data_IF_865092017311
#
_entry.id   IF_865092017311
#
_cell.length_a   1.000
_cell.length_b   1.000
_cell.length_c   1.000
_cell.angle_alpha   90.00
_cell.angle_beta   90.00
_cell.angle_gamma   90.00
#
_symmetry.space_group_name_H-M   'P 1'
#
loop_
_entity.id
_entity.type
_entity.pdbx_description
1 polymer ?
#
# COMPACT_ATOMS: atom_id res chain seq x y z
N UNK A 1 17.48 0.81 2.83
CA UNK A 1 17.59 0.64 1.12
C UNK A 1 16.61 0.90 -0.16
N UNK A 2 16.57 1.83 -0.43
CA UNK A 2 15.32 1.55 -1.66
C UNK A 2 15.45 0.98 -3.22
N UNK A 3 14.21 0.44 -3.45
CA UNK A 3 14.38 -0.03 -4.59
C UNK A 3 14.56 0.53 -6.10
N UNK A 4 14.33 2.03 -5.77
CA UNK A 4 14.91 2.85 -7.12
C UNK A 4 16.51 3.82 -6.59
N UNK A 5 17.31 2.30 -6.14
CA UNK A 5 18.65 3.04 -6.13
C UNK A 5 19.49 1.95 -6.26
N UNK A 6 20.58 2.76 -6.67
CA UNK A 6 21.96 2.12 -7.67
C UNK A 6 22.18 1.30 -7.11
N UNK A 7 22.41 1.32 -5.39
CA UNK A 7 22.90 0.29 -4.61
C UNK A 7 22.25 -0.95 -4.32
N UNK A 8 20.89 -0.97 -4.59
CA UNK A 8 19.79 -1.68 -5.13
C UNK A 8 19.77 -2.34 -6.21
N UNK A 9 19.64 -1.86 -6.80
CA UNK A 9 19.41 -2.15 -8.55
C UNK A 9 20.64 -2.96 -8.80
N UNK A 10 22.39 -3.06 -8.64
CA UNK A 10 22.95 -3.26 -8.97
C UNK A 10 24.39 -3.97 -8.49
N UNK A 11 23.74 -3.87 -7.10
CA UNK A 11 24.50 -5.12 -5.83
C UNK A 11 23.48 -5.89 -5.24
N UNK A 12 22.76 -5.14 -4.46
CA UNK A 12 21.80 -5.88 -3.52
C UNK A 12 21.07 -6.72 -4.60
N UNK A 13 20.41 -6.73 -5.29
CA UNK A 13 19.15 -7.78 -6.04
C UNK A 13 19.79 -8.77 -6.76
N UNK A 14 21.12 -8.07 -8.04
CA UNK A 14 21.72 -9.16 -8.38
C UNK A 14 22.68 -10.64 -7.84
N UNK A 15 23.38 -10.08 -6.36
CA UNK A 15 23.65 -10.92 -5.47
C UNK A 15 23.08 -11.50 -5.41
N UNK A 16 21.66 -10.91 -4.38
CA UNK A 16 20.66 -11.56 -4.29
C UNK A 16 20.16 -12.85 -4.79
N UNK A 17 19.64 -12.28 -5.69
CA UNK A 17 18.91 -13.09 -6.79
C UNK A 17 19.95 -14.91 -7.56
N UNK A 18 21.05 -14.11 -7.80
CA UNK A 18 22.51 -14.97 -7.76
C UNK A 18 22.42 -16.25 -6.72
N UNK A 19 22.30 -15.59 -5.12
CA UNK A 19 22.72 -16.61 -4.47
C UNK A 19 21.62 -17.35 -3.74
N UNK A 20 20.52 -16.59 -4.28
CA UNK A 20 18.86 -17.33 -3.76
C UNK A 20 18.85 -18.48 -5.33
N UNK A 21 19.17 -18.44 -6.38
CA UNK A 21 19.19 -19.43 -7.38
C UNK A 21 20.22 -20.19 -7.22
N UNK A 22 21.55 -20.18 -6.89
CA UNK A 22 22.48 -21.12 -7.06
C UNK A 22 21.96 -21.89 -5.82
N UNK A 23 21.57 -21.77 -4.57
CA UNK A 23 21.17 -22.95 -2.99
C UNK A 23 19.99 -23.33 -4.08
N UNK A 24 20.18 -24.87 -3.46
CA UNK A 24 18.82 -26.09 -3.62
C UNK A 24 17.36 -25.78 -2.36
N UNK A 25 16.41 -25.67 -2.97
CA UNK A 25 15.16 -25.07 -2.65
C UNK A 25 15.24 -25.19 -0.98
N UNK A 26 15.52 -26.18 -0.44
CA UNK A 26 15.51 -26.50 1.19
C UNK A 26 16.13 -25.13 1.63
N UNK A 27 17.30 -24.35 1.22
CA UNK A 27 17.87 -23.34 1.58
C UNK A 27 17.46 -21.68 1.30
N UNK A 28 16.49 -21.97 -0.09
CA UNK A 28 16.23 -20.89 -0.51
C UNK A 28 15.82 -19.75 0.41
N UNK A 29 14.71 -19.95 1.65
CA UNK A 29 13.90 -19.45 2.83
C UNK A 29 15.12 -18.94 3.44
N UNK A 30 16.25 -19.75 4.20
CA UNK A 30 16.88 -19.07 4.59
C UNK A 30 17.86 -17.74 3.56
N UNK A 31 18.17 -17.89 2.74
CA UNK A 31 19.30 -17.24 1.47
C UNK A 31 17.76 -15.33 1.58
N UNK A 32 16.82 -15.78 1.74
CA UNK A 32 15.79 -15.04 1.51
C UNK A 32 15.37 -13.97 3.04
N UNK A 33 15.40 -14.81 3.79
CA UNK A 33 15.54 -14.19 5.49
C UNK A 33 16.55 -13.04 5.53
N UNK A 34 17.66 -14.09 5.22
CA UNK A 34 19.26 -13.04 5.09
C UNK A 34 19.53 -12.13 4.49
N UNK A 35 18.81 -12.17 3.30
CA UNK A 35 18.62 -10.94 2.14
C UNK A 35 18.17 -9.89 2.92
N UNK A 36 17.13 -10.57 3.50
CA UNK A 36 15.77 -9.18 3.40
C UNK A 36 16.06 -8.55 5.41
N UNK A 37 17.20 -9.59 6.03
CA UNK A 37 17.73 -8.96 7.26
C UNK A 37 18.61 -7.71 7.23
N UNK A 38 19.47 -7.92 5.84
CA UNK A 38 20.66 -7.05 5.48
C UNK A 38 19.95 -5.93 4.94
N UNK A 39 18.91 -6.14 3.90
CA UNK A 39 18.24 -5.08 3.30
C UNK A 39 17.53 -4.15 4.10
N UNK A 40 16.65 -5.01 5.16
CA UNK A 40 16.32 -4.04 6.35
C UNK A 40 17.33 -2.66 7.71
N UNK A 41 18.40 -3.89 7.65
CA UNK A 41 19.72 -2.99 8.48
C UNK A 41 20.12 -2.66 7.82
N UNK A 42 20.48 -2.28 6.51
CA UNK A 42 21.07 -0.83 5.60
C UNK A 42 20.08 0.06 5.98
N UNK A 43 18.64 0.21 6.38
CA UNK A 43 17.99 1.14 6.45
C UNK A 43 17.62 1.66 7.75
N UNK A 44 17.57 0.47 8.90
CA UNK A 44 17.24 0.86 10.06
C UNK A 44 18.01 -0.41 10.72
N UNK A 45 19.46 0.03 11.35
CA UNK A 45 19.93 -0.62 11.97
C UNK A 45 19.39 -1.13 13.50
N UNK A 46 19.23 0.03 14.46
CA UNK A 46 18.54 0.28 15.28
C UNK A 46 17.08 -0.75 15.79
N UNK A 47 16.69 -0.56 14.77
CA UNK A 47 14.73 -1.24 14.62
C UNK A 47 15.04 -2.24 14.46
N UNK A 48 16.20 -3.34 13.65
CA UNK A 48 16.74 -4.69 12.92
C UNK A 48 15.73 -5.69 14.52
N UNK A 49 15.98 -5.34 15.49
CA UNK A 49 16.28 -5.82 16.90
C UNK A 49 14.57 -5.97 16.91
N UNK A 50 13.68 -4.94 16.75
CA UNK A 50 12.66 -4.87 16.92
C UNK A 50 11.90 -5.76 16.05
N UNK A 51 12.38 -5.68 15.20
CA UNK A 51 12.01 -6.51 13.81
C UNK A 51 12.01 -8.04 13.87
N UNK A 52 13.32 -8.56 14.50
CA UNK A 52 13.27 -9.98 14.80
C UNK A 52 12.56 -10.30 16.39
N UNK A 53 12.36 -9.65 17.35
CA UNK A 53 11.34 -9.71 18.16
C UNK A 53 10.20 -9.89 18.05
N UNK A 54 9.82 -9.27 17.06
CA UNK A 54 8.58 -9.06 15.90
C UNK A 54 7.79 -10.47 15.50
N UNK A 55 8.80 -10.59 15.16
CA UNK A 55 9.12 -11.99 13.75
C UNK A 55 9.00 -13.13 15.30
N UNK A 56 9.85 -13.50 16.49
CA UNK A 56 10.23 -14.32 17.08
C UNK A 56 8.60 -14.09 17.89
N UNK A 57 8.01 -13.18 18.33
CA UNK A 57 6.93 -13.20 19.25
C UNK A 57 5.50 -13.54 18.25
N UNK A 58 5.73 -13.22 16.96
CA UNK A 58 4.68 -13.67 15.56
C UNK A 58 4.98 -15.50 15.63
N UNK A 59 5.63 -15.83 15.80
CA UNK A 59 5.79 -17.23 15.83
C UNK A 59 5.75 -18.15 16.62
N UNK A 60 5.69 -17.52 17.96
CA UNK A 60 5.59 -18.51 19.03
C UNK A 60 3.50 -18.28 19.27
N UNK A 61 3.43 -16.80 19.46
CA UNK A 61 2.30 -16.83 19.44
C UNK A 61 1.05 -17.70 18.35
N UNK A 62 1.47 -17.66 16.76
CA UNK A 62 1.08 -18.62 16.51
C UNK A 62 1.03 -20.32 16.84
N UNK A 63 2.11 -20.82 17.12
CA UNK A 63 2.14 -22.18 17.68
C UNK A 63 1.50 -22.29 19.33
N UNK A 64 1.63 -21.34 20.23
CA UNK A 64 0.46 -20.89 20.95
C UNK A 64 -1.23 -21.08 21.05
N UNK A 65 -1.48 -20.59 20.00
CA UNK A 65 -2.87 -20.20 19.73
C UNK A 65 -3.06 -21.84 19.33
N UNK A 66 -1.95 -22.65 18.08
CA UNK A 66 -2.54 -24.05 17.96
C UNK A 66 -2.70 -24.69 18.54
N UNK A 67 -1.41 -24.62 19.81
CA UNK A 67 -1.51 -26.11 21.09
C UNK A 67 -2.64 -25.49 21.88
N UNK A 68 -3.07 -24.96 22.20
CA UNK A 68 -4.25 -24.31 23.14
C UNK A 68 -5.69 -25.10 22.17
N UNK A 69 -5.70 -24.97 21.20
CA UNK A 69 -6.21 -25.21 20.03
C UNK A 69 -6.72 -26.99 19.92
N UNK A 70 -5.58 -27.17 19.76
CA UNK A 70 -5.68 -29.01 19.68
C UNK A 70 -5.67 -29.66 20.83
N UNK A 71 -5.10 -29.11 21.96
CA UNK A 71 -5.65 -29.66 23.55
C UNK A 71 -6.61 -29.78 23.64
N UNK A 72 -7.65 -28.59 23.02
CA UNK A 72 -9.51 -28.80 23.25
C UNK A 72 -10.29 -29.68 22.59
N UNK A 73 -9.60 -30.11 21.29
CA UNK A 73 -9.94 -31.24 20.63
C UNK A 73 -10.52 -31.88 20.86
N UNK A 74 -9.47 -32.60 22.00
CA UNK A 74 -9.41 -33.96 22.93
C UNK A 74 -10.29 -33.84 24.10
N UNK A 75 -10.87 -32.90 24.23
CA UNK A 75 -11.94 -32.58 26.17
C UNK A 75 -12.64 -32.26 25.27
N UNK A 76 -14.31 -32.61 25.51
CA UNK A 76 -15.51 -32.79 25.14
C UNK A 76 -16.11 -31.29 25.60
N UNK A 77 -16.11 -30.80 26.60
CA UNK A 77 -16.66 -29.57 27.30
C UNK A 77 -15.22 -28.61 27.96
N UNK A 78 -14.79 -27.69 27.13
CA UNK A 78 -14.90 -26.28 27.43
C UNK A 78 -14.40 -25.48 26.17
N UNK A 79 -16.22 -24.16 26.38
CA UNK A 79 -16.42 -23.73 25.14
C UNK A 79 -15.39 -22.18 25.19
N UNK A 80 -14.35 -22.34 24.53
CA UNK A 80 -13.79 -20.77 23.67
C UNK A 80 -13.27 -19.57 24.66
N UNK A 81 -13.08 -19.99 25.88
CA UNK A 81 -12.52 -18.80 26.60
C UNK A 81 -10.47 -18.90 26.21
N UNK A 82 -10.26 -19.94 26.73
CA UNK A 82 -8.41 -19.98 26.60
C UNK A 82 -8.15 -19.59 25.67
N UNK A 83 -8.67 -20.05 24.85
CA UNK A 83 -8.16 -19.76 23.16
C UNK A 83 -8.05 -18.51 22.51
N UNK A 84 -9.44 -17.49 23.37
CA UNK A 84 -10.08 -16.12 22.93
C UNK A 84 -8.90 -15.01 23.79
N UNK A 85 -8.44 -15.64 24.94
CA UNK A 85 -7.38 -15.14 25.95
C UNK A 85 -6.04 -14.86 25.03
N UNK A 86 -5.37 -16.37 24.50
CA UNK A 86 -4.51 -16.68 24.21
C UNK A 86 -4.42 -15.68 22.75
N UNK A 87 -5.46 -15.40 21.82
CA UNK A 87 -5.02 -14.74 20.64
C UNK A 87 -5.75 -13.53 21.11
N UNK A 88 -6.28 -12.62 22.16
CA UNK A 88 -6.04 -11.25 22.81
C UNK A 88 -5.05 -10.79 22.80
N UNK A 89 -4.40 -11.84 23.72
CA UNK A 89 -3.12 -12.01 24.67
C UNK A 89 -2.08 -11.14 23.66
N UNK A 90 -2.10 -11.95 22.56
CA UNK A 90 -0.90 -11.71 21.45
C UNK A 90 -1.46 -10.98 20.33
N UNK A 91 -2.93 -10.65 20.14
CA UNK A 91 -2.77 -9.28 19.28
C UNK A 91 -2.53 -8.38 19.95
N UNK A 92 -3.13 -7.77 21.43
CA UNK A 92 -2.74 -6.88 22.18
C UNK A 92 -1.28 -7.19 22.32
N UNK A 93 -0.64 -7.18 22.32
CA UNK A 93 1.27 -7.25 22.86
C UNK A 93 1.51 -6.88 21.24
N UNK A 94 0.92 -7.32 19.96
CA UNK A 94 1.89 -6.71 19.23
C UNK A 94 1.11 -5.57 18.77
N UNK A 95 0.19 -5.15 19.03
CA UNK A 95 -0.84 -3.70 18.98
C UNK A 95 -0.22 -2.69 19.57
N UNK A 96 0.48 -3.39 21.10
CA UNK A 96 0.94 -2.44 22.07
C UNK A 96 2.44 -2.06 21.56
N UNK A 97 3.38 -2.76 20.66
CA UNK A 97 4.45 -2.36 19.66
C UNK A 97 4.47 -1.05 18.75
N UNK A 98 2.78 -1.38 18.27
CA UNK A 98 2.74 -0.06 17.21
C UNK A 98 2.11 1.06 17.80
N UNK A 99 1.35 0.81 18.70
CA UNK A 99 1.07 1.83 19.58
C UNK A 99 2.22 3.15 20.48
N UNK A 100 3.50 2.20 20.79
CA UNK A 100 4.22 2.99 21.14
C UNK A 100 5.01 3.46 20.56
N UNK A 101 5.46 2.84 19.26
CA UNK A 101 6.65 3.59 18.28
C UNK A 101 5.40 4.75 17.10
N UNK A 102 4.68 4.03 16.99
CA UNK A 102 3.63 5.35 16.54
C UNK A 102 2.60 6.52 16.27
N UNK A 103 1.89 5.90 17.77
CA UNK A 103 1.07 6.49 18.37
C UNK A 103 1.22 7.54 20.21
N UNK A 104 2.08 7.00 20.54
CA UNK A 104 2.67 7.09 21.68
C UNK A 104 2.76 9.04 21.66
N UNK A 105 3.62 9.73 20.83
CA UNK A 105 3.59 10.72 20.63
C UNK A 105 2.74 11.79 20.42
N UNK A 106 1.71 11.03 19.52
CA UNK A 106 0.50 11.63 18.57
C UNK A 106 -0.33 11.87 19.96
N UNK A 107 -0.48 10.30 20.65
CA UNK A 107 -1.30 10.93 22.10
C UNK A 107 -0.72 11.90 22.95
N UNK A 108 0.15 11.88 23.24
CA UNK A 108 0.58 13.07 24.10
C UNK A 108 0.50 14.50 23.44
N UNK A 109 0.69 14.74 22.41
CA UNK A 109 0.36 16.15 21.45
C UNK A 109 -1.04 16.46 22.02
N UNK A 110 -1.96 15.36 21.25
CA UNK A 110 -3.08 15.68 21.76
C UNK A 110 -3.69 16.03 23.27
N UNK A 111 -3.41 15.26 23.87
CA UNK A 111 -3.50 15.47 25.46
C UNK A 111 -2.98 17.08 25.62
N UNK A 112 -2.12 17.25 25.52
CA UNK A 112 -1.32 18.86 25.56
C UNK A 112 -2.04 19.75 24.75
N UNK A 113 -2.53 19.33 23.85
CA UNK A 113 -3.37 20.58 22.92
C UNK A 113 -4.97 20.69 23.93
N UNK A 114 -5.50 19.23 23.77
CA UNK A 114 -7.01 19.52 24.72
C UNK A 114 -6.78 20.43 25.72
N UNK A 115 -5.62 19.86 26.95
CA UNK A 115 -5.58 20.18 28.27
C UNK A 115 -4.83 21.33 28.31
N UNK A 116 -4.22 21.97 27.82
CA UNK A 116 -3.12 23.01 27.78
C UNK A 116 -1.85 22.28 28.65
N UNK A 117 -1.69 21.07 28.88
CA UNK A 117 -0.26 20.78 29.77
C UNK A 117 0.85 20.21 28.58
N UNK A 118 2.20 20.69 29.12
CA UNK A 118 3.30 20.24 28.97
C UNK A 118 3.68 18.61 29.06
N UNK A 119 3.00 18.24 28.43
CA UNK A 119 3.78 16.55 28.96
C UNK A 119 5.03 16.73 27.77
N UNK A 120 6.24 15.86 28.50
CA UNK A 120 7.43 15.87 27.00
C UNK A 120 6.67 14.41 26.13
N UNK A 121 7.52 14.76 24.76
CA UNK A 121 7.43 13.85 23.99
C UNK A 121 8.57 12.97 23.93
N UNK A 122 8.38 11.68 23.75
CA UNK A 122 9.47 10.93 23.77
C UNK A 122 9.97 11.05 22.14
N UNK A 123 9.75 11.71 21.10
CA UNK A 123 10.36 12.01 19.58
C UNK A 123 11.18 10.29 19.32
N UNK A 124 10.18 9.50 19.45
CA UNK A 124 10.40 8.03 18.88
C UNK A 124 10.38 8.20 17.16
N UNK A 125 11.61 7.38 17.17
CA UNK A 125 11.47 7.53 15.38
C UNK A 125 10.64 6.46 14.91
N UNK A 126 9.99 6.55 14.24
CA UNK A 126 9.01 5.77 13.65
C UNK A 126 9.99 4.39 13.08
N UNK A 127 9.87 2.86 13.12
CA UNK A 127 10.55 2.05 12.62
C UNK A 127 10.03 1.80 11.50
N UNK A 128 10.83 1.41 10.28
CA UNK A 128 10.04 1.47 8.66
C UNK A 128 9.15 -0.10 8.24
N UNK A 129 7.89 -0.10 7.93
CA UNK A 129 7.42 -1.16 7.87
C UNK A 129 6.69 -1.68 8.95
N UNK A 130 6.70 -1.02 10.43
CA UNK A 130 6.20 -1.56 11.42
C UNK A 130 4.70 -1.49 11.21
N UNK A 131 3.76 -1.15 10.95
CA UNK A 131 2.36 -0.96 10.54
C UNK A 131 2.06 -2.38 9.32
N UNK A 132 2.94 -2.42 8.31
CA UNK A 132 2.72 -3.69 7.33
C UNK A 132 3.16 -4.88 8.29
N UNK A 133 4.27 -4.98 9.19
CA UNK A 133 4.48 -6.28 9.57
C UNK A 133 3.53 -6.50 10.53
N UNK A 134 2.99 -5.45 11.05
CA UNK A 134 2.12 -5.97 12.56
C UNK A 134 0.50 -6.17 11.46
N UNK A 135 0.35 -6.06 10.91
CA UNK A 135 -0.37 -6.47 9.47
C UNK A 135 -0.48 -8.05 9.42
N UNK A 136 0.21 -7.99 9.31
CA UNK A 136 0.80 -9.71 8.77
C UNK A 136 1.03 -10.40 10.04
N UNK A 137 1.27 -10.28 10.89
CA UNK A 137 1.42 -10.92 12.19
C UNK A 137 0.37 -11.16 12.75
N UNK A 138 -0.68 -10.04 12.99
CA UNK A 138 -2.17 -10.22 13.47
C UNK A 138 -2.96 -11.04 12.33
N UNK A 139 -2.95 -10.87 10.90
CA UNK A 139 -3.55 -11.46 10.33
C UNK A 139 -3.29 -13.42 10.33
N UNK A 140 -2.09 -13.40 10.44
CA UNK A 140 -1.46 -14.26 10.74
C UNK A 140 -2.30 -15.52 12.42
N UNK A 141 -2.31 -14.86 13.36
CA UNK A 141 -2.89 -15.34 14.27
C UNK A 141 -4.16 -15.26 14.25
N UNK A 142 -5.17 -14.68 14.09
CA UNK A 142 -6.11 -15.02 13.50
C UNK A 142 -6.87 -16.22 12.56
N UNK A 143 -6.11 -15.58 11.30
CA UNK A 143 -6.41 -17.06 10.40
C UNK A 143 -5.65 -18.26 11.47
N UNK A 144 -4.39 -18.91 11.75
CA UNK A 144 -4.67 -19.86 12.70
C UNK A 144 -5.76 -19.87 13.62
N UNK A 145 -5.82 -19.21 14.49
CA UNK A 145 -7.21 -19.44 15.37
C UNK A 145 -8.48 -19.92 14.58
N UNK A 146 -8.82 -18.90 13.40
CA UNK A 146 -10.01 -19.29 12.85
C UNK A 146 -9.78 -21.24 12.08
N UNK A 147 -8.39 -21.60 12.28
CA UNK A 147 -8.41 -22.43 11.27
C UNK A 147 -7.74 -22.35 10.16
N UNK A 148 -8.22 -21.59 9.33
CA UNK A 148 -7.74 -21.15 8.09
C UNK A 148 -6.53 -21.55 7.13
N UNK A 149 -5.81 -21.36 8.05
CA UNK A 149 -4.30 -22.02 8.08
C UNK A 149 -3.91 -23.01 9.49
N UNK A 150 -2.68 -23.93 9.45
CA UNK A 150 -1.99 -24.24 10.38
C UNK A 150 -0.69 -23.18 11.06
N UNK A 151 -0.52 -23.71 12.33
CA UNK A 151 0.78 -22.61 12.73
C UNK A 151 1.96 -22.91 11.73
N UNK A 152 3.03 -22.24 11.52
CA UNK A 152 4.27 -22.30 11.23
C UNK A 152 5.11 -23.23 11.43
N UNK A 153 5.83 -24.04 11.71
CA UNK A 153 6.63 -25.47 12.60
C UNK A 153 8.48 -24.85 12.32
N UNK A 154 8.18 -24.38 11.09
CA UNK A 154 9.76 -24.07 10.78
C UNK A 154 9.91 -22.38 11.28
N UNK A 155 10.75 -22.07 12.00
CA UNK A 155 10.78 -20.56 11.87
C UNK A 155 11.76 -19.79 10.94
N UNK A 156 12.70 -20.01 10.05
CA UNK A 156 13.08 -19.56 9.09
C UNK A 156 11.79 -19.54 7.87
N UNK A 157 11.26 -20.64 7.90
CA UNK A 157 9.99 -19.74 7.14
C UNK A 157 8.59 -18.91 7.43
N UNK A 158 8.61 -18.73 8.58
CA UNK A 158 8.21 -17.80 9.19
C UNK A 158 8.71 -16.49 9.00
N UNK A 159 9.95 -16.63 9.45
CA UNK A 159 10.57 -15.32 9.12
C UNK A 159 11.05 -14.67 8.02
N UNK A 160 11.36 -15.82 7.37
CA UNK A 160 11.38 -15.48 5.40
C UNK A 160 9.78 -14.41 4.67
N UNK A 161 9.08 -15.26 5.33
CA UNK A 161 7.54 -14.32 5.54
C UNK A 161 7.39 -12.82 6.25
N UNK A 162 7.56 -13.11 7.27
CA UNK A 162 7.43 -12.04 7.62
C UNK A 162 8.32 -10.52 6.78
N UNK A 163 9.81 -11.33 6.87
CA UNK A 163 10.71 -9.83 6.62
C UNK A 163 10.82 -10.12 5.31
N UNK A 164 10.55 -10.46 4.48
CA UNK A 164 10.39 -10.58 2.90
C UNK A 164 10.74 -9.08 2.40
N UNK A 165 11.73 -9.38 1.79
CA UNK A 165 11.49 -7.75 1.41
C UNK A 165 11.27 -6.67 0.26
N UNK A 166 10.59 -7.63 -0.21
CA UNK A 166 9.75 -7.02 -1.34
C UNK A 166 8.17 -6.51 -1.04
N UNK A 167 7.96 -7.20 0.29
CA UNK A 167 6.75 -6.47 1.02
C UNK A 167 6.73 -6.04 2.07
N UNK A 168 7.75 -6.06 2.70
CA UNK A 168 8.23 -5.51 3.93
C UNK A 168 7.85 -4.20 4.39
N UNK A 169 8.26 -3.17 3.66
CA UNK A 169 7.92 -1.37 3.70
C UNK A 169 6.97 -0.97 3.30
N UNK A 170 6.75 -1.18 1.94
CA UNK A 170 5.47 -0.87 1.60
C UNK A 170 4.90 -1.32 0.46
N UNK A 171 4.90 -2.64 0.30
CA UNK A 171 4.17 -3.87 -0.65
C UNK A 171 2.98 -4.18 -0.73
N UNK A 172 2.47 -5.04 -1.50
CA UNK A 172 1.11 -5.31 -1.00
C UNK A 172 0.72 -6.32 -0.09
N UNK A 173 -0.10 -5.74 0.94
CA UNK A 173 -0.26 -6.68 2.53
C UNK A 173 -0.54 -8.51 2.34
N UNK A 174 0.63 -8.91 2.22
CA UNK A 174 0.66 -10.29 1.33
C UNK A 174 0.52 -10.90 3.07
N UNK A 175 -0.63 -12.03 3.26
CA UNK A 175 -1.18 -12.46 3.73
C UNK A 175 -0.25 -13.95 3.61
N UNK A 176 -0.19 -14.99 5.22
CA UNK A 176 0.65 -15.98 5.20
C UNK A 176 -0.80 -17.14 4.63
N UNK A 177 -2.11 -17.27 4.67
CA UNK A 177 -2.43 -17.78 4.06
C UNK A 177 -2.42 -18.08 2.59
N UNK A 178 -1.92 -17.16 1.97
CA UNK A 178 -2.01 -16.49 0.12
C UNK A 178 -0.44 -17.18 -0.13
N UNK A 179 0.52 -17.10 0.45
CA UNK A 179 2.12 -17.73 -0.01
C UNK A 179 2.52 -18.87 1.18
N UNK A 180 1.65 -19.70 1.90
CA UNK A 180 2.38 -20.88 2.94
C UNK A 180 2.40 -22.02 1.89
N UNK A 181 1.77 -22.01 0.55
CA UNK A 181 2.07 -23.42 -0.36
C UNK A 181 3.48 -23.00 -1.14
N UNK A 182 3.57 -21.63 -1.32
CA UNK A 182 5.17 -21.29 -2.21
C UNK A 182 5.98 -20.79 -1.06
N UNK A 183 5.73 -21.37 0.20
CA UNK A 183 7.33 -21.20 1.03
C UNK A 183 7.17 -22.77 1.14
N UNK A 184 6.71 -23.87 1.32
CA UNK A 184 6.80 -25.12 1.13
C UNK A 184 7.84 -25.45 -0.05
N UNK A 185 6.60 -25.15 -1.11
CA UNK A 185 7.38 -25.49 -2.55
C UNK A 185 6.90 -24.74 -3.50
N UNK A 186 7.80 -24.46 -4.15
CA UNK A 186 7.43 -22.97 -5.62
C UNK A 186 8.46 -23.57 -6.73
N UNK A 187 7.74 -23.36 -7.51
CA UNK A 187 8.13 -23.34 -9.26
C UNK A 187 8.82 -21.93 -9.76
N UNK A 188 9.83 -21.82 -10.06
CA UNK A 188 10.63 -20.76 -10.48
C UNK A 188 10.91 -21.01 -11.64
N UNK A 189 10.79 -20.45 -12.58
CA UNK A 189 10.50 -20.39 -14.16
C UNK A 189 11.38 -19.36 -15.10
N UNK A 190 12.06 -19.44 -16.14
CA UNK A 190 12.26 -18.81 -17.20
C UNK A 190 10.99 -17.65 -17.25
N UNK A 191 10.24 -18.27 -17.81
CA UNK A 191 9.35 -17.52 -17.81
C UNK A 191 8.46 -16.54 -16.85
N UNK A 192 8.44 -17.10 -15.32
CA UNK A 192 7.95 -16.25 -14.30
C UNK A 192 9.23 -15.03 -13.90
N UNK A 193 10.60 -15.74 -14.32
CA UNK A 193 11.48 -14.63 -13.85
C UNK A 193 11.49 -13.53 -14.80
N UNK A 194 11.33 -13.75 -16.45
CA UNK A 194 11.15 -12.50 -17.79
C UNK A 194 9.54 -11.99 -16.78
N UNK A 195 8.49 -12.52 -17.22
CA UNK A 195 7.30 -11.26 -16.72
C UNK A 195 7.55 -10.95 -14.85
N UNK A 196 8.45 -11.16 -14.32
CA UNK A 196 8.90 -10.58 -13.30
C UNK A 196 9.62 -9.11 -13.00
N UNK A 197 10.53 -9.54 -14.10
CA UNK A 197 11.20 -8.37 -14.16
C UNK A 197 11.01 -7.64 -15.03
N UNK A 198 10.10 -7.45 -16.00
CA UNK A 198 9.32 -6.68 -16.80
C UNK A 198 8.45 -5.91 -15.90
N UNK A 199 7.78 -6.55 -14.68
CA UNK A 199 6.58 -5.81 -14.13
C UNK A 199 7.58 -5.11 -13.29
N UNK A 200 8.81 -5.59 -12.85
CA UNK A 200 9.76 -4.70 -11.54
C UNK A 200 9.63 -3.15 -12.62
N UNK A 201 10.86 -3.86 -13.81
CA UNK A 201 11.49 -2.55 -14.51
C UNK A 201 9.97 -1.18 -14.71
N UNK A 202 8.63 -2.17 -14.86
CA UNK A 202 7.65 -1.13 -15.55
C UNK A 202 7.41 -0.33 -13.86
N UNK A 203 7.39 -0.27 -12.60
CA UNK A 203 7.43 -0.21 -11.22
C UNK A 203 8.32 0.41 -11.53
N UNK A 204 9.33 0.37 -11.73
CA UNK A 204 10.39 0.90 -11.50
C UNK A 204 10.60 2.35 -12.47
N UNK A 205 9.85 2.52 -13.48
CA UNK A 205 9.76 3.56 -14.67
C UNK A 205 8.72 4.37 -14.13
N UNK A 206 7.23 3.73 -13.15
CA UNK A 206 6.59 4.91 -12.76
C UNK A 206 6.76 5.30 -11.87
N UNK A 207 7.61 5.15 -10.84
CA UNK A 207 8.57 5.64 -9.47
C UNK A 207 9.16 6.59 -10.03
N UNK A 208 10.46 6.39 -11.27
CA UNK A 208 11.34 7.47 -11.19
C UNK A 208 11.26 8.22 -12.64
N UNK A 209 10.29 8.06 -13.15
CA UNK A 209 10.14 8.76 -14.93
C UNK A 209 8.53 9.51 -14.29
N UNK A 210 7.65 8.89 -13.45
CA UNK A 210 6.58 9.68 -13.46
C UNK A 210 6.77 10.38 -12.51
N UNK A 211 6.42 9.51 -11.13
CA UNK A 211 6.08 10.11 -9.61
C UNK A 211 7.40 10.87 -9.19
N UNK A 212 8.33 10.97 -9.58
CA UNK A 212 9.50 11.73 -8.94
C UNK A 212 9.52 13.12 -9.94
N UNK A 213 9.67 13.14 -10.95
CA UNK A 213 8.97 14.04 -11.84
C UNK A 213 7.99 14.59 -11.50
N UNK A 214 7.02 14.42 -11.13
CA UNK A 214 5.84 14.77 -10.82
C UNK A 214 5.98 15.60 -9.19
N UNK A 215 6.61 15.19 -8.47
CA UNK A 215 6.97 15.65 -7.36
C UNK A 215 7.43 16.73 -7.02
N UNK A 216 8.29 16.97 -8.44
CA UNK A 216 9.31 17.80 -8.77
C UNK A 216 8.45 19.15 -8.90
N UNK A 217 7.69 19.02 -10.06
CA UNK A 217 6.48 20.14 -10.22
C UNK A 217 5.59 20.58 -9.13
N UNK A 218 5.07 19.39 -8.18
CA UNK A 218 4.57 19.81 -6.64
C UNK A 218 4.80 20.60 -5.66
N UNK A 219 6.00 20.14 -5.40
CA UNK A 219 7.67 20.80 -4.62
C UNK A 219 7.44 22.60 -4.88
N UNK A 220 7.80 22.59 -6.31
CA UNK A 220 7.73 23.95 -7.27
C UNK A 220 6.65 24.55 -6.93
N UNK A 221 5.54 24.35 -7.41
CA UNK A 221 4.01 24.30 -6.98
C UNK A 221 3.54 25.24 -5.39
N UNK A 222 3.93 24.32 -4.58
CA UNK A 222 3.80 24.87 -3.29
C UNK A 222 4.40 26.21 -3.07
N UNK A 223 5.73 25.87 -3.16
CA UNK A 223 6.49 27.10 -3.08
C UNK A 223 5.84 28.30 -3.58
N UNK A 224 4.88 28.08 -4.84
CA UNK A 224 5.05 29.73 -5.38
C UNK A 224 3.75 30.11 -4.86
N UNK A 225 3.14 28.59 -4.38
CA UNK A 225 1.65 29.10 -4.02
C UNK A 225 0.34 29.66 -4.74
N UNK A 226 0.69 29.23 -5.95
CA UNK A 226 -0.12 29.02 -7.34
C UNK A 226 -0.34 28.07 -8.29
N UNK A 227 -1.36 27.93 -8.93
CA UNK A 227 -1.61 26.91 -9.73
C UNK A 227 -2.35 25.17 -8.96
N UNK A 228 -3.12 25.96 -8.07
CA UNK A 228 -4.04 24.59 -7.04
C UNK A 228 -4.38 23.84 -7.34
N UNK A 229 -5.06 23.78 -8.57
CA UNK A 229 -5.93 22.85 -9.48
C UNK A 229 -4.75 22.41 -9.80
N UNK A 230 -3.83 21.89 -10.84
CA UNK A 230 -2.57 21.37 -11.21
C UNK A 230 -1.77 21.03 -10.07
N UNK A 231 -1.53 21.80 -8.70
CA UNK A 231 -1.03 20.74 -7.68
C UNK A 231 -1.62 19.73 -7.31
N UNK A 232 -3.16 19.92 -7.15
CA UNK A 232 -3.75 18.90 -6.84
C UNK A 232 -3.72 17.34 -7.26
N UNK A 233 -4.29 17.36 -8.90
CA UNK A 233 -4.03 16.85 -10.28
C UNK A 233 -2.36 16.25 -9.80
N UNK A 234 -1.32 16.98 -9.71
CA UNK A 234 -0.16 16.77 -9.91
C UNK A 234 0.34 15.53 -9.00
N UNK A 235 -0.17 16.07 -7.70
CA UNK A 235 0.08 15.23 -6.33
C UNK A 235 -0.54 13.78 -6.07
N UNK A 236 -2.10 14.05 -7.02
CA UNK A 236 -2.75 12.43 -7.08
C UNK A 236 -2.10 12.01 -7.67
N UNK A 237 -1.54 12.52 -9.14
CA UNK A 237 -1.16 11.30 -10.19
C UNK A 237 0.21 11.05 -9.66
N UNK A 238 0.97 11.67 -9.05
CA UNK A 238 2.42 11.53 -8.05
C UNK A 238 2.19 10.23 -7.10
N UNK A 239 1.39 10.21 -6.63
CA UNK A 239 0.83 9.21 -4.57
C UNK A 239 0.52 7.98 -5.78
N UNK A 240 -0.31 8.18 -6.58
CA UNK A 240 -0.87 7.04 -7.67
C UNK A 240 0.09 6.62 -7.94
N UNK A 241 1.37 7.29 -8.99
CA UNK A 241 2.46 5.94 -9.67
C UNK A 241 3.61 5.67 -8.57
N UNK A 242 3.67 6.71 -7.25
CA UNK A 242 4.63 6.39 -7.00
C UNK A 242 4.25 5.00 -5.77
N UNK A 243 3.23 4.78 -5.51
CA UNK A 243 2.67 3.69 -4.64
C UNK A 243 2.23 2.51 -5.59
N UNK A 244 1.58 2.74 -6.85
CA UNK A 244 1.45 1.72 -7.60
C UNK A 244 2.94 1.22 -7.91
N UNK A 245 3.91 2.22 -8.42
CA UNK A 245 4.96 1.52 -9.01
C UNK A 245 6.38 0.54 -8.34
N UNK A 246 5.68 0.76 -6.76
CA UNK A 246 6.47 0.29 -5.80
C UNK A 246 5.29 -1.13 -6.40
N UNK A 247 4.11 -0.87 -5.54
CA UNK A 247 3.58 -2.51 -5.65
C UNK A 247 3.98 -3.49 -6.69
N UNK A 248 4.08 -3.06 -7.94
CA UNK A 248 4.43 -3.14 -9.28
C UNK A 248 6.02 -4.09 -9.15
N UNK A 249 6.97 -2.97 -8.94
CA UNK A 249 8.30 -3.50 -8.06
C UNK A 249 8.12 -5.06 -7.09
N UNK A 250 7.53 -4.77 -6.34
CA UNK A 250 7.03 -6.12 -5.14
C UNK A 250 6.47 -6.91 -5.87
N UNK A 251 5.61 -6.84 -6.51
CA UNK A 251 4.88 -8.02 -7.33
C UNK A 251 5.97 -8.84 -8.32
N UNK A 252 6.45 -8.05 -9.15
CA UNK A 252 7.69 -8.32 -10.14
C UNK A 252 8.96 -9.19 -9.35
N UNK A 253 9.60 -8.73 -7.85
CA UNK A 253 10.76 -9.35 -7.09
C UNK A 253 9.47 -10.63 -6.79
N UNK A 254 8.75 -10.74 -6.02
CA UNK A 254 7.92 -12.02 -5.97
C UNK A 254 8.12 -12.94 -6.61
N UNK A 255 7.71 -12.34 -8.24
CA UNK A 255 7.57 -13.15 -9.28
C UNK A 255 8.86 -14.25 -9.37
N UNK A 256 9.81 -12.84 -9.41
CA UNK A 256 11.19 -13.58 -10.14
C UNK A 256 12.02 -14.69 -8.94
N UNK A 257 11.19 -14.73 -7.08
CA UNK A 257 11.78 -15.16 -6.17
C UNK A 257 10.68 -16.78 -5.81
N UNK A 258 9.26 -16.73 -7.06
CA UNK A 258 8.70 -17.44 -7.29
C UNK A 258 7.71 -17.81 -6.56
N UNK A 259 7.19 -16.46 -6.37
CA UNK A 259 5.80 -16.04 -5.35
C UNK A 259 5.02 -15.31 -6.10
N UNK A 260 3.57 -15.34 -5.61
CA UNK A 260 2.31 -15.10 -6.43
C UNK A 260 1.99 -13.67 -5.49
N UNK A 261 2.32 -12.51 -5.39
CA UNK A 261 1.82 -11.69 -4.71
C UNK A 261 0.55 -10.73 -5.27
N UNK A 262 -0.44 -10.74 -4.03
CA UNK A 262 -2.16 -9.76 -4.85
C UNK A 262 -1.62 -8.93 -5.19
N UNK A 263 -2.51 -8.27 -6.11
CA UNK A 263 -2.71 -6.84 -6.91
C UNK A 263 -3.24 -6.07 -5.96
N UNK A 264 -2.56 -4.97 -5.69
CA UNK A 264 -2.36 -3.54 -5.12
C UNK A 264 -3.18 -2.50 -5.88
N UNK A 265 -3.88 -2.66 -6.89
CA UNK A 265 -4.01 -1.68 -7.98
C UNK A 265 -4.71 -2.19 -9.41
N UNK A 266 -5.99 -1.74 -9.58
CA UNK A 266 -6.92 -1.62 -10.73
C UNK A 266 -7.14 -0.52 -11.33
N UNK A 267 -5.92 0.49 -11.66
CA UNK A 267 -6.90 1.72 -12.56
C UNK A 267 -7.78 2.39 -11.97
N UNK A 268 -7.70 2.56 -11.03
CA UNK A 268 -8.82 3.39 -9.58
C UNK A 268 -9.38 4.49 -10.08
N UNK A 269 -8.80 5.62 -11.08
CA UNK A 269 -9.44 6.65 -11.26
C UNK A 269 -10.53 6.40 -12.50
N UNK A 270 -11.07 5.26 -12.51
CA UNK A 270 -11.96 5.42 -13.73
C UNK A 270 -13.49 4.63 -13.07
N UNK A 271 -12.95 4.69 -11.58
CA UNK A 271 -14.62 4.37 -11.05
C UNK A 271 -15.37 5.18 -10.67
N UNK A 272 -16.40 4.63 -10.87
CA UNK A 272 -17.85 5.60 -10.75
C UNK A 272 -18.36 5.96 -9.33
N UNK A 273 -17.93 5.35 -8.46
CA UNK A 273 -18.58 5.46 -7.07
C UNK A 273 -17.16 5.23 -5.98
N UNK A 274 -17.06 6.19 -4.87
CA UNK A 274 -16.63 5.52 -3.86
C UNK A 274 -16.06 4.50 -3.57
N UNK A 275 -16.69 3.72 -3.82
CA UNK A 275 -16.66 1.86 -3.39
C UNK A 275 -16.35 1.52 -4.40
N UNK A 276 -15.98 2.12 -5.62
CA UNK A 276 -15.73 1.53 -7.10
C UNK A 276 -13.95 1.60 -6.60
N UNK A 277 -14.18 3.15 -6.15
CA UNK A 277 -12.55 3.37 -6.08
C UNK A 277 -11.60 2.37 -4.85
N UNK A 278 -12.16 2.63 -4.21
CA UNK A 278 -11.37 1.16 -3.15
C UNK A 278 -11.39 0.01 -3.20
N UNK A 279 -12.44 -0.53 -4.37
CA UNK A 279 -12.29 -2.17 -4.96
C UNK A 279 -10.62 -1.66 -5.44
N UNK A 280 -10.60 -0.91 -6.34
CA UNK A 280 -9.88 -0.86 -7.47
C UNK A 280 -8.19 0.02 -6.56
N UNK A 281 -8.39 0.80 -5.76
CA UNK A 281 -6.94 1.44 -4.40
C UNK A 281 -6.72 0.99 -3.66
N UNK A 282 -5.60 0.50 -3.32
CA UNK A 282 -5.06 -0.36 -2.22
C UNK A 282 -5.62 -1.39 -1.75
N UNK A 283 -6.07 -2.69 -2.84
CA UNK A 283 -6.95 -3.51 -2.48
C UNK A 283 -6.32 -4.39 -1.44
N UNK A 284 -5.34 -4.95 -1.14
CA UNK A 284 -4.47 -5.11 -0.25
C UNK A 284 -4.88 -5.21 1.03
N UNK A 285 -4.75 -4.00 1.39
CA UNK A 285 -5.57 -2.77 2.92
C UNK A 285 -6.85 -3.07 2.98
N UNK A 286 -7.69 -3.06 1.78
CA UNK A 286 -9.31 -2.93 1.92
C UNK A 286 -9.71 -4.44 2.64
N UNK A 287 -8.78 -5.32 1.91
CA UNK A 287 -9.09 -6.98 1.68
C UNK A 287 -8.53 -7.27 3.50
N UNK A 288 -7.89 -6.32 3.44
CA UNK A 288 -7.25 -6.42 5.46
C UNK A 288 -8.32 -5.99 6.25
N UNK A 289 -8.94 -5.22 6.12
CA UNK A 289 -9.72 -4.28 6.80
C UNK A 289 -11.45 -4.93 6.94
N UNK A 290 -11.51 -5.37 5.54
CA UNK A 290 -12.50 -6.40 5.11
C UNK A 290 -13.30 -7.77 6.34
N UNK A 291 -11.78 -8.26 6.33
CA UNK A 291 -11.67 -9.81 6.36
C UNK A 291 -11.35 -9.56 7.86
N UNK A 292 -10.45 -8.88 8.84
CA UNK A 292 -10.04 -8.99 10.15
C UNK A 292 -10.35 -7.48 10.92
N UNK A 293 -11.39 -6.57 10.53
CA UNK A 293 -11.91 -5.45 10.87
C UNK A 293 -13.73 -5.82 10.97
N UNK A 294 -14.47 -5.14 9.63
CA UNK A 294 -15.26 -5.11 8.92
C UNK A 294 -16.48 -6.65 9.43
N UNK A 295 -15.78 -7.36 8.92
CA UNK A 295 -16.57 -8.86 8.86
C UNK A 295 -16.90 -9.46 10.31
N UNK A 296 -15.52 -8.93 11.60
CA UNK A 296 -15.87 -9.42 12.75
C UNK A 296 -16.93 -8.58 13.63
N UNK A 297 -17.28 -7.06 12.78
CA UNK A 297 -18.17 -6.50 13.83
C UNK A 297 -19.07 -6.71 13.33
N UNK A 298 -19.44 -7.71 12.25
CA UNK A 298 -21.41 -8.24 12.12
C UNK A 298 -21.69 -7.70 10.22
N UNK A 299 -20.65 -7.36 9.53
CA UNK A 299 -20.36 -7.01 8.42
C UNK A 299 -21.31 -5.85 8.17
N UNK A 300 -21.92 -6.87 6.52
CA UNK A 300 -23.29 -6.14 6.19
C UNK A 300 -24.64 -6.03 6.63
N UNK A 301 -24.83 -7.58 7.43
CA UNK A 301 -25.66 -8.11 7.74
C UNK A 301 -26.16 -7.60 9.29
N UNK A 302 -26.63 -6.25 8.88
CA UNK A 302 -26.72 -5.71 10.03
C UNK A 302 -27.76 -4.18 9.86
N UNK A 303 -28.79 -3.35 11.22
CA UNK A 303 -29.84 -2.40 10.44
C UNK A 303 -28.31 -1.24 10.30
N UNK A 304 -29.23 -0.22 9.32
CA UNK A 304 -28.53 1.06 8.64
C UNK A 304 -27.31 1.62 9.55
N UNK A 305 -28.39 2.18 10.93
CA UNK A 305 -26.95 2.75 11.98
C UNK A 305 -26.39 2.04 12.32
N UNK A 306 -26.19 0.73 12.52
CA UNK A 306 -24.75 -0.25 13.08
C UNK A 306 -24.10 -0.32 12.07
N UNK A 307 -24.38 -0.22 10.93
CA UNK A 307 -23.54 -0.34 9.79
C UNK A 307 -22.69 0.76 9.22
N UNK A 308 -23.38 1.59 9.62
CA UNK A 308 -22.81 3.41 9.30
C UNK A 308 -21.62 3.50 10.90
N UNK A 309 -21.95 2.59 12.00
CA UNK A 309 -21.17 2.77 12.86
C UNK A 309 -20.00 1.65 12.75
N UNK A 310 -20.01 0.85 11.77
CA UNK A 310 -18.71 -0.67 11.29
C UNK A 310 -18.29 0.40 10.71
N UNK A 311 -18.97 1.15 9.25
CA UNK A 311 -17.99 1.59 8.48
C UNK A 311 -17.12 2.94 9.04
N UNK A 312 -17.49 3.79 10.25
CA UNK A 312 -16.90 4.41 10.68
C UNK A 312 -15.32 4.18 11.32
N UNK A 313 -15.72 3.15 12.05
CA UNK A 313 -14.89 2.57 12.88
C UNK A 313 -13.77 1.81 11.81
N UNK A 314 -14.07 1.37 10.68
CA UNK A 314 -13.19 0.89 9.45
C UNK A 314 -12.24 1.98 9.22
N UNK A 315 -12.97 3.03 9.00
CA UNK A 315 -12.29 4.17 8.14
C UNK A 315 -11.37 4.94 8.94
N UNK A 316 -12.40 5.46 10.33
CA UNK A 316 -11.35 5.77 11.31
C UNK A 316 -9.96 5.04 11.98
N UNK A 317 -9.88 3.76 11.83
CA UNK A 317 -8.80 3.14 11.76
C UNK A 317 -8.16 3.08 10.59
N UNK A 318 -8.81 3.10 9.21
CA UNK A 318 -7.98 3.29 8.18
C UNK A 318 -6.77 4.61 8.30
N UNK A 319 -7.25 5.59 8.20
CA UNK A 319 -7.03 6.84 9.20
C UNK A 319 -5.65 6.63 9.62
N UNK A 320 -6.03 6.11 10.66
CA UNK A 320 -5.16 6.28 11.80
C UNK A 320 -3.80 5.43 11.29
N UNK A 321 -3.95 4.06 10.89
CA UNK A 321 -2.83 3.18 9.83
C UNK A 321 -2.08 4.23 9.05
N UNK A 322 -2.52 4.72 8.52
CA UNK A 322 -1.47 5.69 7.46
C UNK A 322 -0.82 6.33 7.84
N UNK A 323 -1.68 7.57 8.92
CA UNK A 323 -0.28 8.20 9.92
C UNK A 323 -1.10 8.75 11.49
N UNK A 324 0.36 9.04 12.32
CA UNK A 324 -0.06 9.82 13.33
C UNK A 324 -0.45 11.05 13.32
N UNK A 325 -1.43 11.23 12.80
CA UNK A 325 -2.23 12.89 12.41
C UNK A 325 -3.35 13.40 12.27
N UNK A 326 -3.92 14.25 13.07
CA UNK A 326 -5.33 14.13 12.68
C UNK A 326 -5.67 14.50 11.17
N UNK A 327 -4.97 14.89 10.14
CA UNK A 327 -5.02 14.98 8.96
C UNK A 327 -5.72 13.49 8.23
N UNK A 328 -5.12 12.87 8.64
CA UNK A 328 -5.30 11.27 8.46
C UNK A 328 -6.72 10.60 8.71
N UNK A 329 -6.38 11.02 10.53
CA UNK A 329 -8.30 10.83 11.09
C UNK A 329 -9.23 11.38 10.20
N UNK A 330 -8.91 12.54 9.88
CA UNK A 330 -9.77 13.44 8.72
C UNK A 330 -10.38 13.13 7.92
N UNK A 331 -9.32 12.10 7.16
CA UNK A 331 -8.99 11.80 5.81
C UNK A 331 -10.02 10.02 5.64
N UNK A 332 -9.81 9.81 6.72
CA UNK A 332 -10.55 8.12 6.97
C UNK A 332 -12.08 8.69 7.18
N UNK A 333 -12.49 9.59 8.52
CA UNK A 333 -13.82 10.41 8.54
C UNK A 333 -14.33 10.75 6.80
N UNK A 334 -14.09 11.45 6.35
CA UNK A 334 -14.38 11.79 4.81
C UNK A 334 -14.80 10.32 4.39
N UNK A 335 -13.66 9.72 3.95
CA UNK A 335 -14.79 8.40 3.57
C UNK A 335 -15.24 7.58 3.67
N UNK A 336 -15.34 7.62 5.39
CA UNK A 336 -16.65 6.91 6.10
C UNK A 336 -17.80 7.53 5.93
N UNK A 337 -17.97 8.84 5.57
CA UNK A 337 -19.12 9.82 5.35
C UNK A 337 -19.36 9.23 3.99
N UNK A 338 -18.52 9.46 2.78
CA UNK A 338 -18.71 9.66 1.45
C UNK A 338 -19.48 8.38 1.44
N UNK A 339 -18.54 6.65 1.92
CA UNK A 339 -19.38 5.47 1.40
C UNK A 339 -20.69 5.35 1.99
N UNK A 340 -20.80 6.36 3.48
CA UNK A 340 -22.44 5.77 4.15
C UNK A 340 -23.39 6.61 3.61
N UNK A 341 -23.31 7.74 2.63
CA UNK A 341 -23.79 8.67 1.64
C UNK A 341 -24.12 7.82 0.11
N UNK A 342 -23.18 7.13 -0.42
CA UNK A 342 -23.39 5.99 -1.15
C UNK A 342 -24.59 5.15 -1.23
N UNK A 343 -24.19 4.65 0.16
CA UNK A 343 -25.31 3.55 0.32
C UNK A 343 -26.38 3.56 0.52
N UNK A 344 -26.66 4.90 1.58
CA UNK A 344 -27.92 5.78 1.58
C UNK A 344 -28.78 6.31 0.02
N UNK A 345 -27.70 6.95 -0.62
CA UNK A 345 -28.57 7.34 -1.42
C UNK A 345 -28.80 6.16 -2.82
N UNK A 346 -27.85 5.29 -2.68
CA UNK A 346 -28.10 4.02 -3.78
C UNK A 346 -29.08 3.01 -3.23
N UNK A 347 -29.88 3.13 -2.37
CA UNK A 347 -30.74 2.33 -1.63
C UNK A 347 -32.58 3.39 -2.29
N UNK A 348 -32.47 4.42 -2.48
CA UNK A 348 -33.35 5.30 -3.25
C UNK A 348 -33.77 4.73 -4.43
N UNK A 349 -34.79 4.82 -4.62
CA UNK A 349 -35.40 4.46 -5.86
C UNK A 349 -35.31 5.46 -7.32
N UNK A 350 -34.74 6.46 -6.90
CA UNK A 350 -34.72 7.82 -7.74
C UNK A 350 -33.34 7.28 -8.68
N UNK A 351 -32.36 6.45 -8.26
CA UNK A 351 -30.96 6.50 -8.80
C UNK A 351 -31.47 4.95 -9.29
N UNK A 352 -32.40 4.02 -9.54
CA UNK A 352 -32.76 2.76 -10.16
C UNK A 352 -33.10 2.81 -11.59
N UNK A 353 -33.35 4.12 -11.71
CA UNK A 353 -33.96 4.56 -13.32
C UNK A 353 -33.13 4.39 -14.26
N UNK A 354 -33.83 3.43 -15.55
CA UNK A 354 -33.30 3.55 -16.74
C UNK A 354 -32.35 4.92 -17.54
N UNK A 355 -33.25 5.76 -17.30
CA UNK A 355 -33.12 7.45 -17.96
C UNK A 355 -31.86 7.70 -17.02
N UNK A 356 -31.35 7.74 -16.05
CA UNK A 356 -30.41 8.30 -15.51
C UNK A 356 -28.92 7.29 -15.54
N UNK A 357 -28.78 6.40 -16.22
CA UNK A 357 -27.78 5.26 -16.35
C UNK A 357 -26.50 5.78 -17.06
N UNK A 358 -26.74 6.60 -18.05
CA UNK A 358 -25.42 7.25 -18.83
C UNK A 358 -25.20 8.21 -18.26
N UNK A 359 -26.18 9.62 -18.01
CA UNK A 359 -26.01 10.76 -17.38
C UNK A 359 -25.19 10.17 -15.65
N UNK A 360 -25.80 9.31 -15.21
CA UNK A 360 -25.39 8.60 -13.73
C UNK A 360 -23.74 8.29 -13.48
N UNK A 361 -23.60 7.85 -15.26
CA UNK A 361 -22.09 7.14 -14.80
C UNK A 361 -20.81 8.36 -15.23
N UNK A 362 -21.14 9.52 -15.88
CA UNK A 362 -20.29 10.16 -16.59
C UNK A 362 -20.31 11.65 -14.89
N UNK A 363 -21.42 11.27 -13.97
CA UNK A 363 -21.59 12.26 -13.12
C UNK A 363 -21.21 11.86 -11.79
N UNK A 364 -21.20 10.61 -12.02
CA UNK A 364 -20.53 9.72 -10.76
C UNK A 364 -18.58 9.41 -11.41
N UNK A 365 -18.36 9.58 -12.48
CA UNK A 365 -16.87 9.81 -12.88
C UNK A 365 -16.19 11.24 -12.01
N UNK A 366 -16.92 11.82 -12.64
CA UNK A 366 -16.16 13.27 -11.70
C UNK A 366 -16.45 13.80 -10.83
N UNK A 367 -17.78 12.99 -10.01
CA UNK A 367 -17.64 13.07 -8.34
C UNK A 367 -16.35 11.95 -8.10
N UNK A 368 -16.30 11.32 -8.23
CA UNK A 368 -15.27 10.19 -7.62
C UNK A 368 -13.95 11.03 -7.75
N UNK A 369 -13.74 11.80 -9.10
CA UNK A 369 -12.72 12.42 -9.54
C UNK A 369 -12.22 13.72 -8.22
N UNK A 370 -13.15 14.76 -8.40
CA UNK A 370 -13.47 15.52 -7.17
C UNK A 370 -13.08 15.18 -5.86
N UNK A 371 -13.85 14.08 -5.89
CA UNK A 371 -13.69 13.82 -4.09
C UNK A 371 -12.45 13.34 -3.89
N UNK A 372 -11.55 12.09 -4.62
CA UNK A 372 -10.55 11.84 -4.68
C UNK A 372 -9.32 12.76 -4.63
N UNK A 373 -9.61 13.63 -5.37
CA UNK A 373 -8.47 15.31 -5.30
C UNK A 373 -8.68 15.56 -3.91
N UNK A 374 -9.78 16.22 -3.10
CA UNK A 374 -10.43 16.87 -2.48
C UNK A 374 -9.62 16.07 -0.80
N UNK A 375 -9.95 14.58 -1.06
CA UNK A 375 -9.17 13.49 0.23
C UNK A 375 -8.00 13.47 0.11
N UNK A 376 -6.75 13.85 -1.14
CA UNK A 376 -5.58 13.79 -1.19
C UNK A 376 -4.79 14.98 -0.82
N UNK A 377 -5.38 16.66 -0.71
CA UNK A 377 -5.40 17.53 -0.02
C UNK A 377 -5.35 17.51 1.11
N UNK A 378 -6.90 16.72 1.90
CA UNK A 378 -6.46 16.52 3.21
C UNK A 378 -5.73 15.58 3.61
N UNK A 379 -4.88 14.60 3.48
CA UNK A 379 -4.22 13.63 3.30
C UNK A 379 -2.67 14.48 3.49
N UNK A 380 -1.95 15.22 2.48
CA UNK A 380 -1.14 15.69 1.98
C UNK A 380 -0.73 16.66 3.54
N UNK A 381 -2.05 17.43 3.77
CA UNK A 381 -1.69 18.95 4.67
C UNK A 381 -2.03 18.11 6.08
N UNK A 382 -0.51 18.64 6.75
CA UNK A 382 -0.19 17.88 8.35
C UNK A 382 -1.00 19.32 9.10
N UNK A 383 -1.48 20.49 8.61
CA UNK A 383 -2.06 21.31 9.80
C UNK A 383 -3.31 21.06 9.37
N UNK A 384 -4.38 21.23 10.58
CA UNK A 384 -5.77 20.55 9.77
C UNK A 384 -6.24 22.79 9.37
N UNK A 385 -5.57 23.61 9.70
CA UNK A 385 -6.45 24.65 9.71
C UNK A 385 -6.20 25.47 8.38
N UNK A 386 -5.07 24.64 7.73
CA UNK A 386 -4.81 24.92 6.50
C UNK A 386 -5.42 24.43 5.37
N UNK A 387 -6.28 23.44 5.41
CA UNK A 387 -6.81 22.33 4.83
C UNK A 387 -7.86 23.03 4.26
N UNK A 388 -9.05 23.72 4.97
CA UNK A 388 -10.00 25.23 4.65
C UNK A 388 -9.44 25.61 3.56
N UNK A 389 -8.32 26.69 4.07
CA UNK A 389 -7.83 27.23 3.04
C UNK A 389 -7.33 26.79 1.80
N UNK A 390 -6.69 25.81 2.15
CA UNK A 390 -6.24 25.19 0.46
C UNK A 390 -6.99 24.79 -0.66
N UNK A 391 -8.10 23.77 0.12
CA UNK A 391 -10.01 23.38 -0.42
C UNK A 391 -10.02 24.88 -1.33
N UNK A 392 -10.11 26.24 -0.41
CA UNK A 392 -10.69 27.07 -0.94
C UNK A 392 -10.10 27.62 -1.90
N UNK A 393 -8.47 27.41 -1.93
CA UNK A 393 -7.73 28.49 -3.04
C UNK A 393 -8.12 27.31 -4.31
N UNK A 394 -8.79 26.43 -4.76
CA UNK A 394 -9.04 25.86 -5.88
C UNK A 394 -10.27 26.92 -6.37
N UNK A 395 -11.15 27.57 -5.65
CA UNK A 395 -12.04 28.16 -6.17
C UNK A 395 -11.79 29.43 -5.96
N UNK A 396 -11.42 29.86 -5.32
CA UNK A 396 -10.66 31.65 -5.87
C UNK A 396 -10.31 31.40 -6.76
N UNK A 397 -10.70 33.04 -7.28
CA UNK A 397 -10.66 33.36 -8.73
C UNK A 397 -9.14 33.55 -8.86
N UNK A 398 -8.21 33.15 -9.99
CA UNK A 398 -6.36 33.16 -9.75
C UNK A 398 -6.50 34.53 -10.41
N UNK A 399 -5.49 35.35 -9.42
CA UNK A 399 -5.20 36.32 -10.50
C UNK A 399 -3.83 36.00 -10.74
N UNK A 400 -3.46 36.75 -11.79
CA UNK A 400 -2.72 36.12 -13.12
C UNK A 400 -1.55 35.25 -12.47
N UNK A 401 -1.46 34.10 -13.02
CA UNK A 401 -0.37 32.98 -12.57
C UNK A 401 1.07 33.52 -13.04
N UNK A 402 1.55 33.51 -12.57
CA UNK A 402 2.93 34.12 -13.32
C UNK A 402 4.17 33.38 -14.22
N UNK A 403 4.12 34.51 -14.62
CA UNK A 403 4.98 33.67 -16.29
C UNK A 403 6.04 32.44 -15.75
N UNK A 404 6.46 32.31 -14.40
CA UNK A 404 7.55 31.30 -14.17
C UNK A 404 6.91 30.07 -14.24
N UNK A 405 5.34 30.08 -13.45
CA UNK A 405 4.75 29.32 -13.03
C UNK A 405 4.22 28.95 -14.25
N UNK A 406 3.19 29.50 -15.03
CA UNK A 406 3.15 29.06 -16.60
C UNK A 406 3.75 28.64 -17.28
N UNK A 407 5.55 28.58 -17.04
CA UNK A 407 6.39 28.46 -18.32
C UNK A 407 6.41 26.67 -17.23
N UNK A 408 6.42 26.45 -16.21
CA UNK A 408 7.20 25.20 -15.38
C UNK A 408 5.71 24.07 -15.41
N UNK A 409 4.57 24.55 -15.19
CA UNK A 409 2.69 24.14 -15.79
C UNK A 409 3.22 23.64 -17.67
N UNK A 410 3.68 24.36 -18.21
CA UNK A 410 4.00 24.35 -19.58
C UNK A 410 4.42 23.16 -20.04
N UNK A 411 5.92 23.21 -19.65
CA UNK A 411 6.79 21.96 -19.37
C UNK A 411 6.75 20.66 -18.88
N UNK A 412 5.58 20.97 -17.88
CA UNK A 412 4.95 19.23 -17.60
C UNK A 412 3.87 18.84 -18.46
N UNK A 413 3.21 19.62 -19.00
CA UNK A 413 2.12 19.05 -19.17
C UNK A 413 1.88 17.76 -20.06
N UNK A 414 3.09 17.63 -21.43
CA UNK A 414 2.85 16.38 -21.56
C UNK A 414 3.12 15.20 -20.66
N UNK A 415 3.74 15.37 -19.52
CA UNK A 415 3.93 14.30 -18.57
C UNK A 415 2.52 14.23 -18.21
N UNK A 416 1.90 15.04 -17.54
CA UNK A 416 0.44 15.08 -16.93
C UNK A 416 -0.23 14.37 -17.62
N UNK A 417 -0.47 14.52 -19.10
CA UNK A 417 -0.97 14.16 -20.22
C UNK A 417 -1.24 12.55 -20.16
N UNK A 418 -0.10 12.13 -20.16
CA UNK A 418 0.70 10.50 -20.58
C UNK A 418 0.37 9.95 -19.31
N UNK A 419 0.62 10.64 -18.32
CA UNK A 419 0.11 10.03 -16.66
C UNK A 419 -1.21 10.17 -16.92
N UNK A 420 -1.81 10.82 -17.64
CA UNK A 420 -3.52 10.34 -16.85
C UNK A 420 -4.36 9.06 -17.82
N UNK A 421 -3.40 9.18 -19.04
CA UNK A 421 -3.35 7.93 -19.80
C UNK A 421 -3.22 6.72 -19.45
N UNK A 422 -2.20 6.93 -18.77
CA UNK A 422 -1.35 5.69 -18.43
C UNK A 422 -1.97 5.04 -16.99
N UNK A 423 -2.85 6.53 -16.15
CA UNK A 423 -3.72 5.65 -15.59
C UNK A 423 -5.13 4.97 -15.42
N UNK A 424 -5.71 5.04 -16.93
CA UNK A 424 -6.64 4.33 -17.71
C UNK A 424 -6.12 2.87 -17.83
N UNK A 425 -6.73 1.71 -18.14
CA UNK A 425 -6.35 0.66 -18.56
C UNK A 425 -6.03 0.60 -20.13
N UNK A 426 -5.92 1.91 -20.82
CA UNK A 426 -5.57 1.81 -22.85
C UNK A 426 -4.57 1.53 -22.78
N UNK A 427 -3.23 1.17 -21.92
CA UNK A 427 -2.09 0.98 -22.25
C UNK A 427 -2.10 -0.77 -21.98
N UNK A 428 -2.53 -1.02 -21.22
CA UNK A 428 -2.76 -2.49 -20.70
C UNK A 428 -3.32 -3.22 -22.19
N UNK A 429 -4.83 -2.27 -22.65
CA UNK A 429 -5.82 -3.38 -23.43
C UNK A 429 -5.09 -3.07 -24.75
N UNK A 430 -3.81 -2.02 -25.18
CA UNK A 430 -3.49 -1.69 -26.27
C UNK A 430 -2.37 -3.18 -26.16
N UNK A 431 -1.17 -3.67 -25.17
CA UNK A 431 -1.01 -4.23 -25.02
C UNK A 431 -1.35 -5.71 -25.16
N UNK A 432 -2.62 -5.77 -24.47
CA UNK A 432 -3.13 -6.98 -25.14
C UNK A 432 -2.99 -7.71 -25.87
N UNK A 433 -4.02 -6.46 -26.97
CA UNK A 433 -4.43 -6.42 -28.64
C UNK A 433 -2.75 -7.41 -29.17
N UNK A 434 -1.66 -6.72 -28.88
CA UNK A 434 -0.67 -6.72 -29.35
C UNK A 434 0.13 -8.12 -29.23
N UNK A 435 -0.18 -8.90 -28.02
CA UNK A 435 -0.09 -10.36 -27.61
C UNK A 435 -0.83 -11.03 -28.52
N UNK A 436 -1.97 -10.77 -29.08
CA UNK A 436 -2.92 -11.73 -29.99
C UNK A 436 -2.39 -11.59 -31.02
N UNK A 437 -1.42 -10.90 -31.43
CA UNK A 437 -1.14 -10.34 -33.01
C UNK A 437 0.36 -11.70 -33.60
N UNK A 438 -0.13 -12.26 -34.50
CA UNK A 438 1.09 -12.88 -35.38
C UNK A 438 2.51 -12.15 -35.39
N UNK A 439 2.50 -10.92 -35.02
CA UNK A 439 3.93 -9.93 -34.52
C UNK A 439 4.31 -10.79 -33.34
N UNK A 440 3.71 -10.49 -32.40
CA UNK A 440 4.12 -10.91 -31.31
C UNK A 440 4.87 -12.11 -31.22
N UNK A 441 3.62 -13.03 -31.81
CA UNK A 441 4.35 -14.86 -31.53
C UNK A 441 5.82 -14.95 -32.21
N UNK A 442 6.06 -13.66 -33.61
CA UNK A 442 7.41 -13.99 -33.91
C UNK A 442 8.24 -13.13 -32.94
N UNK A 443 8.11 -11.57 -32.95
CA UNK A 443 9.15 -10.94 -32.33
C UNK A 443 8.34 -10.25 -30.65
N UNK A 444 7.99 -10.96 -30.58
CA UNK A 444 7.10 -10.14 -29.26
C UNK A 444 8.18 -10.44 -28.24
N UNK A 445 8.77 -11.13 -27.59
CA UNK A 445 9.94 -10.88 -26.51
C UNK A 445 11.32 -10.18 -26.83
N UNK A 446 11.53 -9.94 -28.51
CA UNK A 446 12.70 -8.92 -28.50
C UNK A 446 12.08 -8.03 -28.21
N UNK A 447 10.81 -7.11 -28.25
CA UNK A 447 10.19 -6.34 -28.41
C UNK A 447 9.82 -5.85 -26.52
N UNK A 448 9.65 -7.07 -26.12
CA UNK A 448 9.32 -6.96 -24.67
C UNK A 448 11.14 -6.93 -23.70
N UNK A 449 12.22 -7.02 -24.34
CA UNK A 449 13.17 -7.36 -24.12
C UNK A 449 13.97 -5.93 -24.02
N UNK A 450 13.74 -5.43 -25.25
CA UNK A 450 14.10 -3.87 -25.73
C UNK A 450 13.70 -2.87 -24.69
N UNK A 451 12.10 -2.99 -24.52
CA UNK A 451 11.36 -2.29 -23.84
C UNK A 451 11.74 -2.92 -21.82
N UNK A 452 11.83 -3.61 -21.27
CA UNK A 452 12.83 -3.59 -20.21
C UNK A 452 14.33 -3.35 -20.00
N UNK A 453 15.09 -3.18 -21.79
CA UNK A 453 16.49 -3.05 -21.38
C UNK A 453 16.18 -1.39 -21.43
N UNK A 454 15.33 -0.50 -22.26
CA UNK A 454 14.92 0.70 -22.65
C UNK A 454 14.68 1.59 -20.75
N UNK A 455 13.75 0.64 -20.26
CA UNK A 455 13.40 1.41 -19.63
C UNK A 455 14.30 1.34 -17.88
N UNK A 456 14.82 0.24 -17.73
CA UNK A 456 16.27 0.09 -16.57
C UNK A 456 17.22 1.41 -17.51
N UNK A 457 17.61 1.50 -18.61
CA UNK A 457 18.62 2.38 -18.65
C UNK A 457 18.31 4.08 -18.78
N UNK A 458 16.83 4.17 -19.07
CA UNK A 458 16.40 5.51 -18.73
C UNK A 458 16.42 5.45 -16.86
N UNK A 459 15.49 4.54 -16.51
CA UNK A 459 15.64 4.96 -15.11
C UNK A 459 16.92 4.85 -14.12
N UNK A 460 17.72 4.16 -14.87
CA UNK A 460 19.31 4.40 -14.18
C UNK A 460 19.74 6.16 -14.47
N UNK A 461 19.72 6.36 -15.92
CA UNK A 461 19.97 7.61 -16.20
C UNK A 461 19.79 8.87 -15.40
N UNK A 462 18.28 8.74 -14.97
CA UNK A 462 17.50 10.10 -13.96
C UNK A 462 17.65 9.57 -12.77
N UNK A 463 18.23 8.37 -12.33
CA UNK A 463 18.90 8.07 -10.83
C UNK A 463 20.53 8.68 -10.92
N UNK A 464 21.44 8.72 -11.39
CA UNK A 464 22.42 9.30 -11.66
C UNK A 464 22.53 11.05 -11.44
N UNK A 465 21.28 11.41 -12.57
CA UNK A 465 20.86 12.76 -12.03
C UNK A 465 20.49 13.02 -11.66
N UNK A 466 19.86 12.91 -10.70
CA UNK A 466 19.11 13.56 -9.93
C UNK A 466 18.98 12.74 -8.01
N UNK A 467 18.90 13.45 -6.52
CA UNK A 467 19.10 12.92 -5.52
C UNK A 467 18.04 11.86 -5.26
N UNK A 468 18.66 10.85 -5.09
CA UNK A 468 17.16 9.23 -4.81
C UNK A 468 16.05 9.87 -3.83
N UNK A 469 15.22 10.00 -4.62
CA UNK A 469 13.69 10.51 -3.69
C UNK A 469 13.22 9.07 -2.97
N UNK A 470 13.09 9.64 -1.44
CA UNK A 470 12.43 8.12 -1.02
C UNK A 470 10.79 8.08 -1.08
N UNK A 471 10.54 7.04 -1.00
CA UNK A 471 8.62 6.62 -1.19
C UNK A 471 7.91 7.56 -0.40
N UNK A 472 6.89 8.49 -1.03
CA UNK A 472 6.36 9.21 -0.06
C UNK A 472 5.28 8.29 0.95
N UNK A 473 5.33 6.72 0.75
CA UNK A 473 4.80 6.20 1.91
C UNK A 473 5.45 6.57 3.06
N UNK A 474 7.09 6.21 2.95
CA UNK A 474 7.96 6.45 4.70
C UNK A 474 7.86 8.14 4.83
N UNK A 475 6.44 8.75 4.87
CA UNK A 475 6.72 10.27 5.37
C UNK A 475 5.54 10.03 6.23
N UNK A 476 4.57 8.80 6.39
CA UNK A 476 3.77 8.46 7.00
C UNK A 476 3.24 7.06 7.91
#
# INVERSE_FOLDING_TARGET
>A
MLFSSITFLYYFLPVTLFLYYAVPDKLKNLILFLASLIFYFWGEPKYSVLLLFSVLSGYCGGRCIEMVKKKKSGVKESKGRTDRVVLAFFISFTLALLIIFKYLDFGIFSINLLTGANLPLFTLALPLGISFYTFQIISYYVDVYRGDVLAEHNFIDFAAYVTMFPQLIAGPIVRFRSIQKELGQRSITFEKISDGAGRFVCGLCKKVLVADNLGMLVSYLEKADEGHWILAIAYTLQLYYDFSGYSDMAIGLGKMLGFTFPENFDHPFISKSITEFWRRWHMTLGGWFRDYVYIPLGGSRCGMLRWCFHMFVVWFLSGLWHGAGWNFVLWGVYFGILLSLEKLIGNTKLFQKESFKTAGKICGHLYVLFAVLISFIIFRVENLNDIGPQILALFRGHGDISAAVAYEIKSYTVLILLSCIGATPFLRDVWNRLKGTAFWEKSGWLLQTVLIVAGLLLSTAYLLGSSAHPFLYFRF
#
